data_IF_223980398464
#
_entry.id   IF_223980398464
#
_cell.length_a   1.000
_cell.length_b   1.000
_cell.length_c   1.000
_cell.angle_alpha   90.00
_cell.angle_beta   90.00
_cell.angle_gamma   90.00
#
_symmetry.space_group_name_H-M   'P 1'
#
loop_
_entity.id
_entity.type
_entity.pdbx_description
1 polymer ?
#
# COMPACT_ATOMS: atom_id res chain seq x y z
N UNK A 1 -18.06 17.25 -7.29
CA UNK A 1 -17.22 15.56 -7.83
C UNK A 1 -18.16 14.51 -6.94
N UNK A 2 -18.42 13.25 -7.64
CA UNK A 2 -18.90 12.17 -7.43
C UNK A 2 -18.86 11.49 -6.13
N UNK A 3 -19.02 11.48 -4.63
CA UNK A 3 -18.62 11.40 -3.83
C UNK A 3 -18.71 9.63 -3.18
N UNK A 4 -18.12 8.74 -4.15
CA UNK A 4 -17.70 7.43 -4.70
C UNK A 4 -15.63 8.48 -5.31
N UNK A 5 -15.77 9.05 -6.11
CA UNK A 5 -14.73 9.41 -6.99
C UNK A 5 -13.45 9.42 -6.43
N UNK A 6 -12.54 7.96 -6.40
CA UNK A 6 -10.89 8.05 -5.65
C UNK A 6 -9.90 8.07 -6.52
N UNK A 7 -10.26 8.34 -7.88
CA UNK A 7 -9.43 8.89 -8.70
C UNK A 7 -9.33 9.93 -9.10
N UNK A 8 -7.71 10.69 -8.86
CA UNK A 8 -7.83 11.50 -8.64
C UNK A 8 -6.29 11.89 -10.02
N UNK A 9 -6.47 13.29 -10.77
CA UNK A 9 -5.33 13.24 -12.31
C UNK A 9 -3.99 13.44 -11.89
N UNK A 10 -3.70 13.44 -13.14
CA UNK A 10 -1.88 13.11 -12.60
C UNK A 10 -1.43 14.07 -11.76
N UNK A 11 -0.52 13.46 -10.61
CA UNK A 11 -0.25 14.50 -9.56
C UNK A 11 1.21 15.08 -10.28
N UNK A 12 1.12 15.94 -9.95
CA UNK A 12 2.33 16.69 -10.32
C UNK A 12 3.69 16.73 -9.25
N UNK A 13 4.67 16.50 -9.25
CA UNK A 13 5.81 16.24 -8.50
C UNK A 13 5.92 17.14 -8.06
N UNK A 14 6.06 17.36 -6.57
CA UNK A 14 6.59 18.25 -5.76
C UNK A 14 7.14 19.19 -6.06
N UNK A 15 7.19 20.55 -4.93
CA UNK A 15 8.72 21.45 -5.61
C UNK A 15 9.80 20.70 -5.49
N UNK A 16 10.37 20.12 -4.59
CA UNK A 16 11.59 19.40 -4.14
C UNK A 16 11.79 18.56 -5.43
N UNK A 17 11.02 17.99 -5.93
CA UNK A 17 11.04 17.01 -7.20
C UNK A 17 11.97 18.24 -8.52
N UNK A 18 11.82 18.84 -8.47
CA UNK A 18 12.64 20.03 -9.15
C UNK A 18 13.54 20.92 -9.15
N UNK A 19 13.37 20.50 -7.49
CA UNK A 19 15.07 21.03 -7.04
C UNK A 19 16.31 19.93 -6.49
N UNK A 20 15.37 18.67 -6.57
CA UNK A 20 16.03 17.26 -6.77
C UNK A 20 16.91 17.33 -8.20
N UNK A 21 16.68 17.93 -9.39
CA UNK A 21 17.24 18.44 -10.08
C UNK A 21 18.48 18.83 -9.75
N UNK A 22 18.88 20.31 -9.20
CA UNK A 22 19.89 20.76 -8.63
C UNK A 22 20.64 20.27 -7.82
N UNK A 23 19.75 19.68 -6.66
CA UNK A 23 20.62 18.74 -5.87
C UNK A 23 21.06 17.24 -6.35
N UNK A 24 21.14 17.20 -7.31
CA UNK A 24 22.86 16.22 -8.32
C UNK A 24 23.86 16.80 -8.00
N UNK A 25 24.96 16.36 -7.33
CA UNK A 25 26.04 17.40 -7.33
C UNK A 25 26.78 17.13 -8.79
N UNK A 26 26.68 17.85 -9.11
CA UNK A 26 27.94 18.64 -10.35
C UNK A 26 29.37 17.55 -9.70
N UNK A 27 29.32 17.85 -8.32
CA UNK A 27 31.26 17.52 -7.72
C UNK A 27 31.27 16.02 -7.57
N UNK A 28 30.19 15.04 -7.95
CA UNK A 28 30.78 13.64 -7.92
C UNK A 28 29.68 12.68 -8.92
N UNK A 29 30.01 12.80 -10.19
CA UNK A 29 29.93 12.14 -11.19
C UNK A 29 29.55 10.81 -10.62
N UNK A 30 28.04 10.36 -10.00
CA UNK A 30 28.26 8.45 -10.08
C UNK A 30 27.70 7.91 -11.52
N UNK A 31 28.94 6.98 -11.54
CA UNK A 31 28.84 6.54 -13.02
C UNK A 31 27.35 5.86 -13.20
N UNK A 32 26.75 5.89 -14.21
CA UNK A 32 25.45 4.85 -14.74
C UNK A 32 24.33 4.62 -13.70
N UNK A 33 24.31 5.87 -13.11
CA UNK A 33 23.17 5.94 -12.93
C UNK A 33 21.46 5.94 -13.35
N UNK A 34 21.75 5.86 -14.22
CA UNK A 34 20.06 5.89 -15.28
C UNK A 34 19.89 3.98 -14.71
N UNK A 35 21.14 3.11 -15.11
CA UNK A 35 21.52 1.57 -15.00
C UNK A 35 21.27 1.33 -13.56
N UNK A 36 21.32 2.03 -12.41
CA UNK A 36 21.58 2.04 -11.07
C UNK A 36 20.05 2.45 -10.65
N UNK A 37 19.43 3.40 -10.71
CA UNK A 37 18.05 3.41 -10.59
C UNK A 37 17.22 2.71 -11.18
N UNK A 38 17.43 1.96 -12.46
CA UNK A 38 16.49 1.11 -12.96
C UNK A 38 16.57 -0.12 -12.09
N UNK A 39 17.99 -0.16 -12.18
CA UNK A 39 18.05 -1.63 -11.13
C UNK A 39 17.59 -1.94 -9.73
N UNK A 40 17.37 -0.53 -9.11
CA UNK A 40 17.12 -0.77 -7.45
C UNK A 40 15.95 -0.57 -8.12
N UNK A 41 15.01 -0.06 -8.55
CA UNK A 41 13.80 0.34 -8.93
C UNK A 41 12.83 -1.29 -9.50
N UNK A 42 13.73 -2.09 -10.31
CA UNK A 42 12.81 -3.33 -10.46
C UNK A 42 13.68 -4.52 -9.00
N UNK A 43 14.88 -4.07 -8.23
CA UNK A 43 14.81 -4.75 -7.11
C UNK A 43 13.97 -4.85 -6.44
N UNK A 44 13.55 -3.02 -5.71
CA UNK A 44 12.48 -3.38 -4.63
C UNK A 44 11.05 -3.40 -5.21
N UNK A 45 11.04 -3.53 -6.47
CA UNK A 45 9.42 -4.07 -6.96
C UNK A 45 9.50 -6.10 -7.13
N UNK A 46 10.30 -6.45 -7.06
CA UNK A 46 10.42 -7.68 -7.28
C UNK A 46 10.76 -8.17 -5.92
N UNK A 47 11.16 -7.29 -4.87
CA UNK A 47 11.67 -7.77 -3.47
C UNK A 47 10.21 -8.81 -2.58
N UNK A 48 10.66 -9.53 -2.09
CA UNK A 48 9.61 -10.77 -1.13
C UNK A 48 9.98 -10.74 0.28
N UNK A 49 9.42 -11.08 0.83
CA UNK A 49 9.54 -10.97 2.71
C UNK A 49 10.70 -12.58 3.06
N UNK A 50 11.35 -11.85 4.00
CA UNK A 50 12.19 -13.17 4.63
C UNK A 50 11.46 -13.99 4.72
N UNK A 51 12.38 -14.94 4.14
CA UNK A 51 10.90 -16.53 4.92
C UNK A 51 11.48 -16.65 6.14
N UNK A 52 10.21 -17.04 6.90
CA UNK A 52 10.64 -17.20 8.64
C UNK A 52 11.37 -18.82 8.76
N UNK A 53 11.66 -18.71 9.93
CA UNK A 53 12.34 -20.10 10.31
C UNK A 53 11.69 -21.24 10.24
N UNK A 54 10.68 -20.98 10.71
CA UNK A 54 9.47 -22.07 11.28
C UNK A 54 8.99 -22.65 9.73
N UNK A 55 8.65 -21.71 8.35
CA UNK A 55 8.65 -22.37 7.38
C UNK A 55 9.71 -22.73 6.68
N UNK A 56 10.87 -22.51 6.40
CA UNK A 56 12.35 -23.02 6.29
C UNK A 56 11.88 -24.48 7.32
N UNK A 57 11.59 -24.51 8.05
CA UNK A 57 12.08 -25.60 8.72
C UNK A 57 10.45 -26.72 7.92
N UNK A 58 9.50 -26.75 7.75
CA UNK A 58 8.41 -26.78 7.46
C UNK A 58 8.98 -27.92 5.51
N UNK A 59 9.68 -26.49 5.09
CA UNK A 59 9.94 -27.32 3.78
C UNK A 59 11.07 -28.22 3.75
N UNK A 60 12.02 -28.03 4.80
CA UNK A 60 13.00 -28.69 5.08
C UNK A 60 12.15 -30.47 4.96
N UNK A 61 11.40 -30.73 6.16
CA UNK A 61 10.94 -31.62 6.44
C UNK A 61 9.71 -32.26 5.08
N UNK A 62 9.21 -31.66 4.40
CA UNK A 62 8.56 -32.04 3.21
C UNK A 62 9.84 -32.42 2.05
N UNK A 63 11.05 -31.65 1.67
CA UNK A 63 12.05 -32.31 0.90
C UNK A 63 12.25 -33.44 1.57
N UNK A 64 12.70 -33.65 2.98
CA UNK A 64 13.24 -35.06 3.07
C UNK A 64 12.19 -36.37 2.79
N UNK A 65 10.96 -35.65 3.48
CA UNK A 65 9.90 -36.64 3.07
C UNK A 65 10.04 -37.13 1.05
N UNK A 66 9.99 -36.07 0.44
CA UNK A 66 10.52 -36.52 -0.83
C UNK A 66 11.47 -37.19 -1.07
N UNK A 67 12.35 -37.68 -0.79
CA UNK A 67 13.96 -37.58 -1.07
C UNK A 67 14.01 -39.08 -0.89
N UNK A 68 13.30 -39.63 0.24
CA UNK A 68 13.33 -40.31 0.93
C UNK A 68 12.43 -41.07 0.38
N UNK A 69 11.78 -40.74 -0.34
CA UNK A 69 10.46 -41.34 -1.47
C UNK A 69 11.72 -42.11 -2.80
N UNK A 70 12.55 -41.68 -2.98
CA UNK A 70 13.60 -42.04 -4.14
C UNK A 70 14.50 -42.72 -3.89
N UNK A 71 14.71 -44.36 -4.26
CA UNK A 71 15.33 -45.27 -3.88
C UNK A 71 16.85 -45.48 -3.54
N UNK A 72 17.66 -44.23 -4.41
CA UNK A 72 18.52 -44.06 -4.65
C UNK A 72 19.86 -43.25 -3.60
N UNK A 73 18.51 -42.27 -3.39
CA UNK A 73 19.54 -41.97 -2.27
C UNK A 73 19.23 -41.95 -0.68
N UNK A 74 18.67 -43.02 -0.23
CA UNK A 74 18.04 -43.62 1.31
C UNK A 74 19.32 -44.22 2.21
N UNK A 75 20.65 -44.27 1.97
CA UNK A 75 21.36 -44.83 2.39
C UNK A 75 22.65 -44.14 3.37
N UNK A 76 22.59 -42.72 2.77
CA UNK A 76 23.48 -41.99 3.88
C UNK A 76 22.54 -40.60 4.19
N UNK A 77 22.17 -40.34 5.39
CA UNK A 77 21.92 -39.41 6.06
C UNK A 77 22.31 -38.25 5.88
N UNK A 78 23.69 -38.19 5.93
CA UNK A 78 23.99 -36.92 5.15
C UNK A 78 24.41 -36.36 4.11
N UNK A 79 23.92 -37.46 3.04
CA UNK A 79 23.71 -36.99 1.70
C UNK A 79 22.28 -36.53 1.28
N UNK A 80 21.34 -37.14 2.12
CA UNK A 80 20.31 -36.48 2.21
C UNK A 80 20.37 -34.86 2.90
N UNK A 81 20.63 -34.96 4.06
CA UNK A 81 20.76 -33.76 4.48
C UNK A 81 21.37 -32.62 3.49
N UNK A 82 22.46 -32.91 2.90
CA UNK A 82 22.81 -32.46 1.87
C UNK A 82 21.79 -31.62 0.66
N UNK A 83 21.29 -32.22 0.35
CA UNK A 83 20.53 -32.20 -0.72
C UNK A 83 19.20 -31.51 -0.61
N UNK A 84 18.96 -31.95 1.22
CA UNK A 84 18.01 -31.38 1.17
C UNK A 84 18.33 -29.71 1.37
N UNK A 85 19.52 -29.60 1.76
CA UNK A 85 20.29 -27.94 2.26
C UNK A 85 20.51 -27.42 0.94
N UNK A 86 20.64 -27.88 0.22
CA UNK A 86 21.09 -27.92 -1.66
C UNK A 86 19.72 -27.05 -2.44
N UNK A 87 18.76 -27.84 -2.18
CA UNK A 87 17.33 -27.73 -2.57
C UNK A 87 16.83 -26.44 -1.44
N UNK A 88 16.84 -25.67 -0.40
CA UNK A 88 16.79 -25.01 0.00
C UNK A 88 17.13 -23.88 -0.13
N UNK A 89 18.84 -23.63 -0.63
CA UNK A 89 19.56 -22.60 -0.46
C UNK A 89 18.77 -22.05 -2.19
N UNK A 90 18.38 -23.20 -3.44
CA UNK A 90 17.92 -22.93 -4.54
C UNK A 90 17.05 -22.33 -4.84
N UNK A 91 15.55 -22.49 -3.77
CA UNK A 91 13.94 -22.42 -3.44
C UNK A 91 13.99 -21.37 -2.97
N UNK A 92 14.71 -20.58 -1.85
CA UNK A 92 14.37 -19.88 -1.10
C UNK A 92 15.48 -18.63 -1.11
N UNK A 93 13.95 -17.37 -1.59
CA UNK A 93 14.66 -16.36 -1.69
C UNK A 93 15.28 -15.21 -0.68
N UNK A 94 16.53 -15.00 -0.99
CA UNK A 94 17.71 -14.46 -0.61
C UNK A 94 17.12 -13.14 -0.47
N UNK A 95 16.87 -13.15 0.91
CA UNK A 95 16.52 -11.81 1.44
C UNK A 95 17.58 -11.18 2.22
N UNK A 96 17.92 -9.33 1.60
CA UNK A 96 19.00 -8.84 2.18
C UNK A 96 18.42 -7.51 2.90
N UNK A 97 18.91 -7.34 3.74
CA UNK A 97 18.78 -5.40 4.04
C UNK A 97 19.43 -4.84 3.39
N UNK A 98 18.28 -3.90 3.27
CA UNK A 98 19.19 -2.55 2.68
C UNK A 98 19.54 -1.52 3.70
N UNK A 99 21.12 -1.27 3.27
CA UNK A 99 21.82 -0.22 4.05
C UNK A 99 21.91 1.18 3.60
N UNK A 100 21.27 2.14 3.62
CA UNK A 100 21.28 3.28 2.97
C UNK A 100 22.39 4.24 3.06
N UNK A 101 23.28 4.62 2.31
CA UNK A 101 24.07 5.34 2.88
C UNK A 101 23.81 6.82 1.57
N UNK A 102 24.74 7.89 1.54
CA UNK A 102 24.53 8.95 0.86
C UNK A 102 24.12 8.52 -0.75
N UNK A 103 25.38 8.02 -1.37
CA UNK A 103 24.84 7.20 -2.50
C UNK A 103 23.69 7.07 -2.82
N UNK A 104 23.60 5.88 -2.43
CA UNK A 104 22.31 5.14 -2.43
C UNK A 104 20.93 5.69 -2.03
N UNK A 105 20.83 7.11 -1.52
CA UNK A 105 19.69 7.42 -0.92
C UNK A 105 19.59 8.20 -1.85
N UNK A 106 20.73 9.10 -2.88
CA UNK A 106 20.32 9.75 -4.64
C UNK A 106 19.52 8.80 -5.59
N UNK A 107 19.94 7.68 -5.29
CA UNK A 107 19.68 6.82 -6.28
C UNK A 107 18.03 6.10 -5.89
N UNK A 108 18.21 5.69 -4.77
CA UNK A 108 16.32 5.54 -3.88
C UNK A 108 15.18 6.69 -3.99
N UNK A 109 16.66 8.20 -4.14
CA UNK A 109 15.37 9.41 -4.21
C UNK A 109 15.24 9.41 -6.05
N UNK A 110 16.13 9.00 -7.13
CA UNK A 110 15.89 9.22 -8.32
C UNK A 110 14.70 7.73 -8.83
N UNK A 111 14.77 7.28 -7.98
CA UNK A 111 13.70 5.66 -7.95
C UNK A 111 12.39 5.97 -7.88
N UNK A 112 12.30 6.19 -6.61
CA UNK A 112 10.55 6.34 -5.56
C UNK A 112 10.20 7.68 -5.43
N UNK A 113 10.81 8.71 -5.49
CA UNK A 113 10.41 10.00 -4.26
C UNK A 113 8.76 10.40 -5.04
N UNK A 114 9.42 10.36 -6.28
CA UNK A 114 7.63 10.59 -7.44
C UNK A 114 6.61 9.27 -7.50
N UNK A 115 7.02 8.40 -7.49
CA UNK A 115 5.78 7.18 -7.47
C UNK A 115 5.37 7.57 -5.97
N UNK A 116 6.04 7.32 -4.75
CA UNK A 116 5.89 7.48 -3.66
C UNK A 116 5.03 8.55 -3.11
N UNK A 117 5.61 9.74 -3.61
CA UNK A 117 4.56 10.75 -3.90
C UNK A 117 2.93 10.87 -4.05
N UNK A 118 3.28 10.32 -4.94
CA UNK A 118 2.09 10.11 -5.57
C UNK A 118 0.74 8.77 -5.27
N UNK A 119 1.55 7.45 -4.82
CA UNK A 119 0.32 6.87 -4.00
C UNK A 119 0.24 7.09 -2.80
N UNK A 120 0.82 8.01 -1.91
CA UNK A 120 0.24 8.17 -0.48
C UNK A 120 -0.06 9.76 -1.01
N UNK A 121 -0.46 10.51 -1.62
CA UNK A 121 -1.43 11.50 -2.06
C UNK A 121 -2.38 10.97 -2.31
N UNK A 122 -2.29 9.76 -3.25
CA UNK A 122 -3.31 9.30 -3.22
C UNK A 122 -4.50 8.40 -2.48
N UNK A 123 -3.54 7.56 -1.15
CA UNK A 123 -4.27 7.45 -0.10
C UNK A 123 -5.01 8.23 0.70
N UNK A 124 -4.10 9.70 0.92
CA UNK A 124 -4.88 10.40 1.45
C UNK A 124 -5.90 11.37 1.34
N UNK A 125 -6.20 11.55 -0.61
CA UNK A 125 -7.09 11.65 -0.79
C UNK A 125 -8.49 11.17 -0.31
N UNK A 126 -8.63 9.36 -0.40
CA UNK A 126 -9.90 8.61 0.08
C UNK A 126 -10.39 9.38 1.49
N UNK A 127 -9.49 9.92 2.32
CA UNK A 127 -9.63 10.84 3.87
C UNK A 127 -10.25 11.87 3.73
N UNK A 128 -9.46 13.01 2.40
CA UNK A 128 -10.00 13.92 2.47
C UNK A 128 -11.59 13.68 1.30
N UNK A 129 -11.66 12.81 0.91
CA UNK A 129 -13.02 13.05 -0.16
C UNK A 129 -14.16 12.43 0.51
N UNK A 130 -13.97 11.65 1.81
CA UNK A 130 -15.00 11.06 2.19
C UNK A 130 -15.05 11.87 4.07
N UNK A 131 -14.08 12.49 4.49
CA UNK A 131 -13.65 13.51 5.61
C UNK A 131 -13.47 14.84 5.26
N UNK A 132 -14.22 15.68 4.55
CA UNK A 132 -13.86 16.55 4.02
C UNK A 132 -13.23 17.96 4.98
N UNK A 133 -13.70 17.56 5.97
CA UNK A 133 -13.72 18.80 7.55
C UNK A 133 -12.41 17.80 8.25
N UNK A 134 -12.04 17.15 8.13
CA UNK A 134 -11.12 16.87 8.88
C UNK A 134 -9.63 17.43 8.92
N UNK A 135 -8.87 17.72 9.88
CA UNK A 135 -7.83 18.82 9.86
C UNK A 135 -6.65 18.47 10.93
N UNK A 136 -6.06 17.28 10.65
CA UNK A 136 -4.85 16.89 11.22
C UNK A 136 -4.27 18.17 11.97
N UNK A 137 -3.22 18.21 12.82
CA UNK A 137 -2.50 18.62 13.61
C UNK A 137 -1.10 17.88 13.87
N UNK A 138 -1.56 17.24 13.77
CA UNK A 138 0.15 16.28 14.34
C UNK A 138 0.07 15.16 13.01
N UNK A 139 1.00 14.61 12.67
CA UNK A 139 1.44 13.77 12.15
C UNK A 139 3.02 12.70 12.10
N UNK A 140 3.05 11.55 11.89
CA UNK A 140 4.07 10.58 12.70
C UNK A 140 4.59 9.89 10.97
N UNK A 141 5.23 10.03 10.12
CA UNK A 141 5.73 9.30 9.14
C UNK A 141 6.95 7.86 9.70
N UNK A 142 6.78 6.66 9.60
CA UNK A 142 7.69 5.66 9.91
C UNK A 142 8.14 5.10 8.97
N UNK A 143 9.95 5.34 8.65
CA UNK A 143 10.10 4.57 7.62
C UNK A 143 10.17 5.86 6.33
N UNK A 144 10.37 7.11 6.97
CA UNK A 144 10.24 8.28 5.76
C UNK A 144 11.09 8.63 5.12
N UNK A 145 11.99 7.68 4.77
CA UNK A 145 12.84 7.76 3.53
C UNK A 145 13.23 9.48 2.86
N UNK A 146 13.11 9.89 2.35
CA UNK A 146 13.51 11.02 1.21
C UNK A 146 12.43 11.78 1.49
N UNK A 147 11.27 11.60 2.53
CA UNK A 147 10.28 12.59 2.91
C UNK A 147 9.04 12.58 1.92
N UNK A 148 8.52 11.32 0.87
CA UNK A 148 7.34 11.64 0.42
C UNK A 148 5.99 12.23 1.30
N UNK A 149 6.13 11.52 2.27
CA UNK A 149 4.32 11.48 3.06
C UNK A 149 4.35 13.14 3.10
N UNK A 150 5.70 13.51 3.85
CA UNK A 150 5.58 14.74 4.64
C UNK A 150 4.86 15.79 3.39
N UNK A 151 5.93 15.85 2.30
CA UNK A 151 5.26 16.20 1.18
C UNK A 151 3.65 16.08 0.75
N UNK A 152 3.24 14.96 0.22
CA UNK A 152 1.83 14.59 0.13
C UNK A 152 0.99 15.60 1.60
N UNK A 153 1.26 15.30 2.57
CA UNK A 153 1.07 15.52 3.59
C UNK A 153 1.02 17.22 3.44
N UNK A 154 1.94 17.81 3.52
CA UNK A 154 1.97 19.09 3.30
C UNK A 154 0.80 19.58 1.88
N UNK A 155 0.54 18.79 0.85
CA UNK A 155 -0.20 19.28 0.02
C UNK A 155 -1.56 19.19 0.55
N UNK A 156 -1.94 17.90 1.40
CA UNK A 156 -3.26 17.91 1.14
C UNK A 156 -4.27 18.75 2.75
N UNK A 157 -2.85 18.92 3.73
CA UNK A 157 -3.81 19.90 5.31
C UNK A 157 -2.47 20.64 5.73
N UNK A 158 -1.42 21.03 4.75
CA UNK A 158 -0.59 21.90 5.36
C UNK A 158 -1.15 23.59 5.92
N UNK A 159 -2.23 23.68 5.52
CA UNK A 159 -3.04 24.79 6.88
C UNK A 159 -3.51 24.41 8.43
N UNK A 160 -3.67 23.32 8.60
CA UNK A 160 -4.07 22.63 10.07
C UNK A 160 -2.89 21.87 10.32
N UNK A 161 -2.15 20.79 9.90
CA UNK A 161 -0.82 20.32 9.83
C UNK A 161 0.53 21.86 10.71
N UNK A 162 0.68 21.36 11.90
CA UNK A 162 1.85 22.22 12.93
C UNK A 162 2.99 21.47 12.82
N UNK A 163 3.22 20.04 13.54
CA UNK A 163 4.10 18.88 13.69
C UNK A 163 4.30 17.70 12.62
N UNK A 164 4.85 17.97 12.08
CA UNK A 164 5.52 16.41 11.09
C UNK A 164 6.56 15.57 11.72
N UNK A 165 6.40 14.58 12.47
CA UNK A 165 7.49 13.59 12.91
C UNK A 165 7.99 12.71 11.89
N UNK A 166 9.52 12.95 10.82
CA UNK A 166 9.96 12.20 10.36
C UNK A 166 10.55 11.30 10.91
N UNK A 167 10.24 9.50 11.03
CA UNK A 167 11.25 8.42 11.50
C UNK A 167 11.74 8.19 10.85
N UNK A 168 13.32 7.69 10.58
CA UNK A 168 13.97 6.60 9.63
C UNK A 168 15.40 6.06 10.18
N UNK A 169 15.78 4.70 10.12
CA UNK A 169 17.09 4.24 10.50
C UNK A 169 18.22 4.84 9.78
N UNK A 170 17.62 5.07 8.72
CA UNK A 170 19.27 5.72 8.33
C UNK A 170 19.19 7.08 8.08
N UNK A 171 20.78 7.36 8.82
CA UNK A 171 20.93 9.12 9.05
C UNK A 171 21.35 9.43 7.14
N UNK A 172 21.15 8.96 6.49
CA UNK A 172 22.19 9.04 5.32
C UNK A 172 20.21 9.73 4.39
N UNK A 173 19.25 9.09 4.84
CA UNK A 173 17.72 9.23 4.31
C UNK A 173 17.73 10.47 4.77
N UNK A 174 17.83 10.81 6.39
CA UNK A 174 16.82 11.94 7.10
C UNK A 174 17.45 13.40 6.31
N UNK A 175 18.81 12.93 6.44
CA UNK A 175 20.20 14.15 5.72
C UNK A 175 19.08 14.47 4.39
N UNK A 176 19.17 13.69 3.71
CA UNK A 176 18.74 13.56 2.10
C UNK A 176 17.53 14.69 2.41
N UNK A 177 16.37 13.95 3.00
CA UNK A 177 15.01 14.62 3.41
C UNK A 177 14.89 15.95 3.46
N UNK A 178 15.91 16.25 4.49
CA UNK A 178 16.19 17.53 5.34
C UNK A 178 16.49 18.50 3.98
N UNK A 179 17.84 18.38 3.32
CA UNK A 179 18.24 19.13 2.06
C UNK A 179 16.95 19.16 1.36
N UNK A 180 16.13 18.24 0.69
CA UNK A 180 14.82 18.31 0.09
C UNK A 180 14.08 19.59 0.03
N UNK A 181 13.84 19.11 1.74
CA UNK A 181 12.76 20.42 2.14
C UNK A 181 13.11 21.46 2.01
N UNK A 182 14.93 21.99 1.96
CA UNK A 182 15.03 23.49 2.00
C UNK A 182 15.31 23.83 0.77
N UNK A 183 14.87 23.15 -0.27
CA UNK A 183 14.83 23.68 -1.97
C UNK A 183 16.44 22.88 -2.38
N UNK A 184 17.15 21.73 -1.69
CA UNK A 184 18.58 21.71 -2.03
C UNK A 184 19.80 22.60 -1.28
N UNK A 185 19.49 23.43 -0.59
CA UNK A 185 20.56 24.17 0.08
C UNK A 185 20.50 23.76 1.75
N UNK A 186 21.70 24.23 2.19
CA UNK A 186 21.89 24.40 3.63
C UNK A 186 21.38 25.18 4.28
N UNK A 187 21.49 26.17 3.71
CA UNK A 187 20.50 27.72 4.45
C UNK A 187 19.36 27.94 3.82
N UNK A 188 18.57 27.18 3.24
CA UNK A 188 17.43 27.46 2.80
C UNK A 188 16.85 27.40 3.56
N UNK A 189 15.75 28.20 3.40
CA UNK A 189 14.12 28.27 4.04
C UNK A 189 13.75 27.48 4.18
N UNK A 190 13.17 26.05 4.94
CA UNK A 190 12.29 24.82 4.43
C UNK A 190 10.83 24.90 3.85
N UNK A 191 10.84 24.44 2.67
CA UNK A 191 9.19 25.08 1.97
C UNK A 191 7.94 24.49 3.29
N UNK A 192 8.57 23.57 4.00
CA UNK A 192 7.38 22.94 4.97
C UNK A 192 8.21 23.06 6.25
N UNK A 193 7.51 23.86 7.30
CA UNK A 193 7.39 24.20 8.69
C UNK A 193 7.16 22.72 9.29
N UNK A 194 7.96 23.13 10.46
CA UNK A 194 7.31 22.50 11.76
C UNK A 194 7.57 21.01 11.20
N UNK A 195 8.78 20.24 10.29
CA UNK A 195 9.40 18.88 10.38
C UNK A 195 10.47 18.70 10.95
N UNK A 196 10.53 17.32 11.85
CA UNK A 196 11.07 16.95 12.80
C UNK A 196 11.62 15.66 12.78
N UNK A 197 12.99 15.28 12.41
CA UNK A 197 13.64 14.16 11.99
C UNK A 197 13.96 13.11 12.98
N UNK A 198 14.14 11.88 13.46
CA UNK A 198 14.74 11.50 14.47
C UNK A 198 15.28 9.36 13.59
N UNK A 199 15.93 9.16 14.19
CA UNK A 199 16.58 7.69 13.69
C UNK A 199 15.44 6.60 14.58
N UNK A 200 14.72 6.99 15.43
CA UNK A 200 13.93 6.14 16.74
C UNK A 200 12.68 6.52 16.64
N UNK A 201 11.86 5.86 17.08
CA UNK A 201 10.02 5.74 16.99
C UNK A 201 10.54 6.40 18.56
N UNK A 202 9.61 7.47 19.09
CA UNK A 202 9.46 7.94 20.49
C UNK A 202 8.81 6.54 21.76
N UNK A 203 9.73 6.77 22.28
CA UNK A 203 9.38 5.52 23.57
C UNK A 203 8.44 6.04 24.47
N UNK A 204 7.93 6.69 24.67
CA UNK A 204 7.11 6.91 25.19
C UNK A 204 5.32 6.72 24.53
N UNK A 205 4.83 5.76 24.81
CA UNK A 205 3.96 5.61 24.34
C UNK A 205 2.50 6.27 24.68
N UNK A 206 2.50 7.65 25.66
CA UNK A 206 1.68 8.38 25.34
C UNK A 206 1.42 9.36 24.21
N UNK A 207 2.42 9.55 23.43
CA UNK A 207 2.39 10.23 22.36
C UNK A 207 1.73 9.27 21.47
N UNK A 208 0.33 10.08 20.87
CA UNK A 208 -0.42 9.65 19.51
C UNK A 208 -0.16 11.21 18.73
N UNK A 209 -0.56 10.29 17.75
CA UNK A 209 -0.64 11.27 15.97
C UNK A 209 -1.96 11.59 15.83
N UNK A 210 -2.71 12.77 14.96
CA UNK A 210 -3.86 12.56 14.72
C UNK A 210 -3.56 11.64 13.14
N UNK A 211 -2.25 11.58 12.13
CA UNK A 211 -1.80 10.35 11.55
C UNK A 211 -0.91 10.06 11.60
N UNK A 212 -0.66 8.45 11.52
CA UNK A 212 0.51 7.86 11.58
C UNK A 212 0.49 6.84 10.38
N UNK A 213 1.48 7.42 9.13
CA UNK A 213 1.50 6.67 7.78
C UNK A 213 2.99 5.48 7.97
N UNK A 214 3.46 4.80 7.47
CA UNK A 214 4.09 3.93 7.11
C UNK A 214 3.95 3.50 5.33
N UNK A 215 5.22 3.82 4.44
CA UNK A 215 4.54 3.71 3.19
C UNK A 215 6.19 3.37 2.93
N UNK A 216 5.80 2.00 2.37
CA UNK A 216 6.71 1.31 1.48
C UNK A 216 8.37 0.40 2.66
N UNK A 217 7.80 0.56 3.81
CA UNK A 217 8.70 0.43 4.51
C UNK A 217 8.36 -1.14 5.04
N UNK A 218 7.32 -1.51 5.47
CA UNK A 218 6.98 -2.59 6.18
C UNK A 218 7.59 -3.75 5.96
N UNK A 219 8.08 -3.82 4.30
CA UNK A 219 8.33 -5.14 3.47
C UNK A 219 10.36 -4.46 3.69
N UNK A 220 10.48 -3.62 4.53
CA UNK A 220 11.90 -3.83 4.57
C UNK A 220 12.45 -4.00 5.96
N UNK A 221 11.36 -4.30 6.52
CA UNK A 221 12.01 -5.42 8.08
C UNK A 221 11.71 -6.59 7.81
N UNK A 222 13.16 -7.24 8.88
CA UNK A 222 13.41 -8.72 8.20
C UNK A 222 13.00 -9.70 9.23
N UNK A 223 12.02 -9.16 10.06
CA UNK A 223 10.87 -10.68 10.27
C UNK A 223 9.61 -10.33 10.45
N UNK A 224 8.67 -11.44 10.98
CA UNK A 224 7.17 -11.15 10.89
C UNK A 224 6.80 -10.83 12.29
N UNK A 225 8.38 -11.19 13.14
CA UNK A 225 7.68 -10.81 14.81
C UNK A 225 8.25 -8.76 14.58
N UNK A 226 8.62 -8.18 14.03
CA UNK A 226 9.61 -7.03 14.15
C UNK A 226 8.42 -6.48 13.19
N UNK A 227 7.50 -6.67 12.15
CA UNK A 227 6.60 -6.22 11.68
C UNK A 227 5.61 -6.32 12.47
N UNK A 228 5.09 -7.39 13.61
CA UNK A 228 4.03 -7.39 14.44
C UNK A 228 4.04 -6.69 15.45
N UNK A 229 5.52 -6.30 16.03
CA UNK A 229 5.58 -5.14 16.95
C UNK A 229 5.36 -4.02 16.63
N UNK A 230 5.86 -3.83 15.16
CA UNK A 230 6.01 -2.54 14.31
C UNK A 230 4.38 -2.16 14.70
N UNK A 231 3.83 -2.78 13.86
CA UNK A 231 2.24 -2.45 13.60
C UNK A 231 1.43 -1.94 14.37
N UNK A 232 1.59 -3.11 15.59
CA UNK A 232 1.00 -2.49 17.21
C UNK A 232 1.61 -1.40 17.82
N UNK A 233 2.88 -0.74 17.77
CA UNK A 233 3.25 0.33 18.13
C UNK A 233 2.88 1.50 17.02
N UNK A 234 2.59 1.23 15.73
CA UNK A 234 2.54 2.28 14.99
C UNK A 234 0.55 2.82 15.34
N UNK A 235 0.20 1.58 15.45
CA UNK A 235 -1.58 1.66 15.78
C UNK A 235 -1.69 2.23 17.49
N UNK A 236 -0.99 1.89 18.25
CA UNK A 236 -0.64 2.59 19.84
C UNK A 236 -0.55 3.97 19.31
N UNK A 237 0.11 4.45 18.62
CA UNK A 237 0.95 5.72 18.27
C UNK A 237 -0.28 6.70 17.53
N UNK A 238 -1.38 6.38 16.70
CA UNK A 238 -2.56 6.78 16.37
C UNK A 238 -3.88 6.97 16.77
N UNK A 239 -3.93 8.28 16.79
CA UNK A 239 -5.58 9.12 17.56
C UNK A 239 -6.37 9.38 16.65
N UNK A 240 -6.70 9.20 14.80
CA UNK A 240 -7.12 8.91 13.77
C UNK A 240 -7.06 8.25 12.48
N UNK A 241 -6.09 8.29 11.80
CA UNK A 241 -5.31 7.02 11.08
C UNK A 241 -4.42 6.91 10.67
N UNK A 242 -4.27 5.64 10.70
CA UNK A 242 -3.30 4.80 10.43
C UNK A 242 -3.28 4.26 8.95
N UNK A 243 -2.12 5.20 8.10
CA UNK A 243 -2.08 5.05 6.20
C UNK A 243 -0.93 3.69 6.46
N UNK A 244 -1.38 2.59 6.21
CA UNK A 244 0.36 1.69 5.24
C UNK A 244 -0.21 1.36 3.86
N UNK A 245 1.16 1.61 3.49
CA UNK A 245 1.39 1.70 1.91
C UNK A 245 2.14 0.71 1.13
N UNK A 246 2.00 -0.45 0.02
CA UNK A 246 3.05 -0.92 -0.04
C UNK A 246 3.29 -1.41 -1.11
N UNK A 247 3.80 -1.60 -2.43
CA UNK A 247 4.35 -2.17 -3.27
C UNK A 247 2.92 -2.89 -4.39
N UNK A 248 2.31 -2.30 -5.25
CA UNK A 248 1.58 -2.99 -5.91
C UNK A 248 1.22 -4.30 -6.10
N UNK A 249 2.11 -5.24 -5.40
CA UNK A 249 2.31 -7.28 -5.75
C UNK A 249 1.90 -7.63 -4.68
N UNK A 250 1.46 -8.80 -4.98
CA UNK A 250 1.12 -9.81 -4.38
C UNK A 250 1.79 -9.82 -2.90
N UNK A 251 3.00 -9.45 -2.67
CA UNK A 251 3.82 -9.69 -1.57
C UNK A 251 3.10 -8.54 -0.71
N UNK A 252 3.33 -7.48 -1.20
CA UNK A 252 2.97 -5.92 -0.51
C UNK A 252 1.18 -5.98 -0.02
N UNK A 253 0.39 -6.68 -0.90
CA UNK A 253 -1.03 -6.91 -0.61
C UNK A 253 -1.11 -8.10 0.78
N UNK A 254 -0.43 -8.99 0.62
CA UNK A 254 -0.49 -10.40 1.87
C UNK A 254 -0.10 -9.11 3.10
N UNK A 255 1.35 -8.47 2.87
CA UNK A 255 1.46 -8.11 3.80
C UNK A 255 0.70 -6.62 4.24
N UNK A 256 -0.07 -6.22 3.91
CA UNK A 256 -0.96 -5.06 4.45
C UNK A 256 -2.49 -5.51 4.90
N UNK A 257 -2.42 -6.84 4.33
CA UNK A 257 -3.63 -8.00 5.14
C UNK A 257 -3.32 -8.61 6.05
N UNK A 258 -1.99 -8.70 6.26
CA UNK A 258 -1.81 -9.24 7.91
C UNK A 258 -1.84 -7.92 9.03
N UNK A 259 -1.30 -7.08 8.18
CA UNK A 259 -1.23 -5.91 9.43
C UNK A 259 -2.56 -5.43 9.83
N UNK A 260 -3.45 -5.45 8.31
CA UNK A 260 -5.30 -5.19 8.67
C UNK A 260 -5.75 -6.24 9.68
N UNK A 261 -5.60 -7.55 9.91
CA UNK A 261 -5.80 -8.18 10.23
C UNK A 261 -5.57 -8.19 12.04
N UNK A 262 -4.17 -7.80 11.86
CA UNK A 262 -3.77 -7.34 13.52
C UNK A 262 -4.17 -6.32 14.27
N UNK A 263 -4.21 -5.56 13.41
CA UNK A 263 -4.98 -4.38 14.41
C UNK A 263 -6.16 -4.75 14.61
N UNK A 264 -7.46 -4.95 13.59
CA UNK A 264 -8.66 -5.38 13.40
C UNK A 264 -8.79 -6.80 14.48
N UNK A 265 -8.22 -7.70 14.83
CA UNK A 265 -7.92 -8.61 15.58
C UNK A 265 -7.66 -8.76 16.85
N UNK A 266 -6.26 -7.69 16.81
CA UNK A 266 -5.73 -7.49 18.05
C UNK A 266 -6.03 -7.37 19.45
N UNK A 267 -5.83 -7.29 19.98
CA UNK A 267 -5.60 -6.77 21.64
C UNK A 267 -4.63 -6.26 22.21
N UNK A 268 -5.25 -4.71 22.38
CA UNK A 268 -3.69 -3.71 22.94
C UNK A 268 -3.39 -4.04 24.21
N UNK A 269 -2.95 -4.38 24.80
CA UNK A 269 -2.20 -4.60 26.41
C UNK A 269 -3.15 -3.67 27.07
N UNK A 270 -2.86 -2.38 26.76
CA UNK A 270 -3.19 -1.26 27.87
C UNK A 270 -3.17 -0.10 26.62
N UNK A 271 -4.58 -0.27 26.43
CA UNK A 271 -4.83 0.88 25.24
C UNK A 271 -5.01 2.81 25.71
N UNK A 272 -4.54 3.24 25.08
CA UNK A 272 -4.48 4.68 25.46
C UNK A 272 -6.11 5.50 24.88
N UNK A 273 -6.26 4.70 24.01
CA UNK A 273 -7.81 5.16 23.34
C UNK A 273 -8.20 3.64 22.91
N UNK A 274 -9.35 3.85 24.29
CA UNK A 274 -10.09 2.73 24.08
C UNK A 274 -11.32 1.97 22.86
N UNK A 275 -11.11 3.68 21.74
CA UNK A 275 -12.18 3.13 20.44
C UNK A 275 -11.71 2.08 19.58
N UNK A 276 -12.10 0.99 18.96
CA UNK A 276 -11.70 0.37 18.05
C UNK A 276 -11.01 0.43 16.98
N UNK A 277 -10.46 -0.42 16.14
CA UNK A 277 -9.92 0.12 15.08
C UNK A 277 -11.19 -0.63 13.90
N UNK A 278 -11.69 0.24 12.80
CA UNK A 278 -11.93 -0.19 11.68
C UNK A 278 -11.38 0.06 9.87
N UNK A 279 -11.66 -0.31 9.08
CA UNK A 279 -11.04 -0.09 7.53
C UNK A 279 -11.69 1.30 7.57
N UNK A 280 -10.95 1.91 7.48
CA UNK A 280 -11.78 3.01 6.50
C UNK A 280 -11.41 3.01 4.99
N UNK A 281 -10.59 2.50 4.58
CA UNK A 281 -10.26 2.21 3.21
C UNK A 281 -9.01 0.73 2.90
N UNK A 282 -9.45 0.22 1.94
CA UNK A 282 -9.86 0.09 0.80
C UNK A 282 -11.27 -0.79 0.83
N UNK A 283 -10.87 -1.72 1.75
CA UNK A 283 -12.03 -2.56 1.57
C UNK A 283 -13.10 -2.28 2.01
N UNK A 284 -14.76 -2.20 1.79
CA UNK A 284 -15.87 -1.94 2.49
C UNK A 284 -16.52 -2.59 3.44
N UNK A 285 -15.57 -3.86 4.15
CA UNK A 285 -15.88 -4.53 5.29
C UNK A 285 -14.27 -4.77 6.14
N UNK A 286 -14.57 -5.28 6.95
CA UNK A 286 -13.69 -6.12 7.91
C UNK A 286 -13.45 -7.33 8.07
N UNK A 287 -14.39 -8.39 7.08
CA UNK A 287 -13.79 -9.42 6.63
C UNK A 287 -12.45 -9.91 6.52
N UNK A 288 -12.28 -11.14 6.01
CA UNK A 288 -11.26 -11.73 5.08
C UNK A 288 -11.43 -11.11 3.80
N UNK A 289 -10.14 -10.90 3.22
CA UNK A 289 -9.86 -10.33 1.89
C UNK A 289 -10.50 -11.17 0.84
N UNK A 290 -11.58 -11.37 -0.43
CA UNK A 290 -11.91 -12.46 -0.77
C UNK A 290 -10.74 -12.51 -2.31
N UNK A 291 -9.97 -11.38 -2.38
CA UNK A 291 -8.98 -11.59 -3.56
C UNK A 291 -7.75 -12.32 -2.68
N UNK A 292 -7.73 -12.90 -1.65
CA UNK A 292 -6.67 -13.93 -1.14
C UNK A 292 -7.71 -15.32 -0.93
N UNK A 293 -8.61 -15.14 -0.88
CA UNK A 293 -9.78 -16.04 -0.78
C UNK A 293 -9.73 -17.18 -2.12
N UNK A 294 -9.81 -16.39 -3.09
CA UNK A 294 -9.97 -16.84 -4.91
C UNK A 294 -9.02 -17.68 -5.36
N UNK A 295 -9.41 -18.68 -6.15
CA UNK A 295 -8.94 -19.97 -6.84
C UNK A 295 -8.08 -19.39 -7.36
N UNK A 296 -7.71 -17.95 -7.94
CA UNK A 296 -6.53 -17.36 -8.56
C UNK A 296 -6.20 -15.96 -7.95
N UNK A 297 -5.42 -15.81 -6.81
CA UNK A 297 -5.33 -14.86 -5.70
C UNK A 297 -4.49 -13.83 -6.65
N UNK A 298 -5.00 -12.64 -6.64
CA UNK A 298 -4.69 -10.92 -7.02
C UNK A 298 -4.14 -10.65 -6.46
N UNK A 299 -3.27 -9.56 -6.60
CA UNK A 299 -3.41 -8.25 -5.28
C UNK A 299 -4.44 -6.82 -5.57
N UNK A 300 -4.83 -7.01 -4.40
CA UNK A 300 -5.77 -5.67 -4.60
C UNK A 300 -4.76 -4.47 -4.59
N UNK A 301 -4.78 -4.06 -5.84
CA UNK A 301 -3.78 -2.67 -6.03
C UNK A 301 -4.63 -1.87 -6.33
N UNK A 302 -4.21 -0.38 -6.72
CA UNK A 302 -4.32 0.81 -7.44
C UNK A 302 -3.00 1.10 -7.98
N UNK A 303 -3.62 2.63 -9.17
CA UNK A 303 -2.59 2.98 -9.94
C UNK A 303 -2.78 4.22 -9.42
N UNK A 304 -1.81 5.45 -9.72
CA UNK A 304 -1.45 6.44 -9.96
C UNK A 304 -0.70 7.24 -10.63
N UNK A 305 -1.78 8.05 -11.43
CA UNK A 305 -0.46 8.65 -12.22
C UNK A 305 0.44 9.74 -11.92
N UNK A 306 1.47 9.87 -12.32
CA UNK A 306 2.18 11.57 -11.76
C UNK A 306 3.37 11.84 -12.67
N UNK A 307 3.74 12.86 -12.78
CA UNK A 307 4.81 13.16 -13.53
C UNK A 307 6.10 13.15 -13.36
N UNK A 308 6.78 12.55 -13.78
CA UNK A 308 8.01 12.44 -13.14
C UNK A 308 9.36 13.71 -12.94
N UNK A 309 10.11 13.03 -12.15
CA UNK A 309 11.27 14.37 -12.01
C UNK A 309 12.22 14.15 -13.06
N UNK A 310 12.37 15.52 -13.77
CA UNK A 310 12.79 16.02 -15.18
C UNK A 310 14.28 15.31 -15.42
N UNK A 311 14.69 14.26 -15.09
CA UNK A 311 16.16 13.53 -14.98
C UNK A 311 16.25 13.23 -16.92
N UNK A 312 17.69 13.27 -17.15
CA UNK A 312 17.39 12.83 -18.70
C UNK A 312 17.10 11.97 -19.41
N UNK A 313 17.25 10.70 -18.99
CA UNK A 313 16.70 9.64 -18.61
C UNK A 313 15.28 9.05 -19.19
N UNK A 314 14.41 10.30 -18.34
CA UNK A 314 13.18 10.12 -18.52
C UNK A 314 12.55 10.29 -19.50
N UNK A 315 12.47 10.21 -20.43
CA UNK A 315 11.91 9.94 -21.55
C UNK A 315 10.44 10.24 -21.84
N UNK A 316 9.80 9.76 -20.69
CA UNK A 316 7.87 9.99 -20.72
C UNK A 316 8.06 10.57 -19.40
N UNK A 317 7.00 12.16 -19.95
CA UNK A 317 6.80 13.24 -18.58
C UNK A 317 5.84 11.82 -17.78
N UNK A 318 5.11 11.21 -17.79
CA UNK A 318 4.12 10.45 -17.00
C UNK A 318 4.30 9.26 -16.87
N UNK A 319 3.81 8.67 -15.72
CA UNK A 319 4.34 7.07 -15.38
C UNK A 319 3.14 7.22 -14.49
N UNK A 320 3.23 5.49 -14.23
CA UNK A 320 2.14 5.10 -13.25
C UNK A 320 2.88 4.07 -12.17
N UNK A 321 2.35 5.05 -11.04
CA UNK A 321 2.65 3.76 -9.57
C UNK A 321 1.58 3.28 -9.25
N UNK A 322 2.04 1.48 -9.20
CA UNK A 322 1.20 0.69 -8.85
C UNK A 322 1.62 0.51 -7.67
N UNK A 323 0.58 0.39 -6.02
CA UNK A 323 0.42 0.48 -4.98
C UNK A 323 -0.85 -0.64 -4.52
N UNK A 324 -0.27 -1.30 -3.36
CA UNK A 324 -1.64 -1.38 -2.16
C UNK A 324 -1.73 -0.51 -1.13
N UNK A 325 -3.26 -0.21 -0.36
CA UNK A 325 -2.98 0.52 0.26
C UNK A 325 -3.78 -0.17 1.72
N UNK A 326 -4.18 0.50 2.66
CA UNK A 326 -4.70 -0.18 3.77
C UNK A 326 -4.94 1.53 5.07
N UNK A 327 -6.07 2.00 4.96
CA UNK A 327 -5.90 3.08 5.72
C UNK A 327 -7.04 2.42 6.92
N UNK A 328 -6.76 2.30 7.92
CA UNK A 328 -7.11 2.21 9.45
C UNK A 328 -7.92 3.21 10.11
N UNK A 329 -8.92 3.49 10.95
CA UNK A 329 -9.65 4.56 11.47
C UNK A 329 -9.74 4.09 13.50
N UNK A 330 -9.44 4.54 13.91
CA UNK A 330 -10.03 4.41 15.56
C UNK A 330 -11.54 4.86 15.37
N UNK A 331 -12.23 4.04 15.89
CA UNK A 331 -13.70 4.42 16.49
C UNK A 331 -14.63 3.29 15.77
N UNK A 332 -15.87 3.69 14.94
CA UNK A 332 -16.44 2.87 14.11
C UNK A 332 -17.04 3.60 13.09
N UNK A 333 -17.31 2.65 12.13
CA UNK A 333 -17.66 3.43 10.96
C UNK A 333 -19.35 3.93 11.25
N UNK A 334 -19.65 4.67 10.19
CA UNK A 334 -20.94 5.02 10.30
C UNK A 334 -21.80 4.07 8.86
N UNK A 335 -23.13 3.66 9.23
CA UNK A 335 -23.40 2.37 8.24
C UNK A 335 -23.53 3.14 7.32
N UNK A 336 -23.73 4.06 6.54
CA UNK A 336 -24.82 4.49 5.51
C UNK A 336 -23.47 4.54 4.40
N UNK A 337 -22.39 4.24 4.03
CA UNK A 337 -21.10 4.46 3.41
C UNK A 337 -20.40 3.27 2.77
N UNK A 338 -21.15 2.08 3.14
CA UNK A 338 -20.45 0.66 3.08
C UNK A 338 -20.59 0.29 1.51
N UNK A 339 -20.18 1.20 -0.05
CA UNK A 339 -20.23 1.09 -1.02
C UNK A 339 -19.18 -0.04 -1.77
N UNK A 340 -19.68 -0.93 -2.63
CA UNK A 340 -18.50 -1.28 -3.35
C UNK A 340 -17.52 -0.96 -3.72
N UNK A 341 -16.32 -1.66 -3.90
CA UNK A 341 -15.08 -0.75 -4.26
C UNK A 341 -14.42 -1.41 -5.99
N UNK A 342 -14.23 -0.84 -6.96
CA UNK A 342 -13.77 -1.53 -7.82
C UNK A 342 -11.96 -1.45 -7.55
N UNK A 343 -12.33 -3.06 -8.27
CA UNK A 343 -10.54 -3.49 -7.86
C UNK A 343 -9.79 -3.82 -8.83
N UNK A 344 -10.38 -3.67 -9.88
CA UNK A 344 -9.49 -3.68 -11.61
C UNK A 344 -10.35 -2.37 -12.72
N UNK A 345 -9.28 -2.36 -13.52
CA UNK A 345 -9.57 -1.39 -14.28
C UNK A 345 -11.08 -1.64 -15.12
N UNK A 346 -12.05 -0.37 -14.80
CA UNK A 346 -13.41 -0.71 -15.89
C UNK A 346 -13.32 -1.00 -16.95
N UNK A 347 -13.78 -2.07 -17.56
CA UNK A 347 -14.11 -1.84 -18.72
C UNK A 347 -15.33 -1.45 -19.76
N UNK A 348 -14.84 -0.20 -20.51
CA UNK A 348 -15.92 0.31 -21.28
C UNK A 348 -16.16 -0.12 -22.59
N UNK A 349 -17.50 -0.28 -22.87
CA UNK A 349 -18.15 -1.01 -23.90
C UNK A 349 -19.11 -0.23 -24.90
N UNK A 350 -19.52 -0.41 -25.84
CA UNK A 350 -20.84 0.21 -26.55
C UNK A 350 -21.96 -0.50 -25.22
N UNK A 351 -22.66 0.61 -24.93
CA UNK A 351 -24.13 0.18 -24.10
C UNK A 351 -24.14 -0.23 -22.20
N UNK A 352 -22.90 -0.93 -22.30
CA UNK A 352 -22.50 -1.65 -21.04
C UNK A 352 -21.08 -1.34 -20.05
N UNK A 353 -20.91 -1.64 -19.09
CA UNK A 353 -19.94 -1.24 -18.39
C UNK A 353 -19.81 -2.64 -17.14
N UNK A 354 -18.39 -2.82 -17.49
CA UNK A 354 -17.55 -3.94 -16.56
C UNK A 354 -17.25 -3.32 -15.55
N UNK A 355 -17.74 -3.63 -13.97
CA UNK A 355 -17.25 -3.62 -13.00
C UNK A 355 -16.86 -4.71 -12.32
N UNK A 356 -15.82 -4.64 -11.40
CA UNK A 356 -15.12 -6.38 -10.64
C UNK A 356 -15.04 -5.30 -9.61
N UNK A 357 -15.75 -5.66 -8.18
CA UNK A 357 -16.33 -5.27 -7.13
C UNK A 357 -16.19 -6.36 -5.87
N UNK A 358 -15.41 -5.75 -4.73
CA UNK A 358 -15.33 -6.08 -3.89
C UNK A 358 -16.72 -5.56 -2.80
N UNK A 359 -17.24 -6.49 -2.52
CA UNK A 359 -18.77 -6.05 -1.55
C UNK A 359 -18.14 -5.92 0.05
N UNK A 360 -19.52 -5.28 0.30
CA UNK A 360 -19.28 -4.97 2.40
C UNK A 360 -20.12 -6.44 2.54
N UNK A 361 -20.41 -7.48 1.83
CA UNK A 361 -20.11 -8.78 2.60
C UNK A 361 -18.95 -9.75 2.74
N UNK A 362 -17.88 -9.19 2.25
CA UNK A 362 -16.74 -9.95 1.52
C UNK A 362 -16.72 -10.87 0.76
N UNK A 363 -17.28 -10.36 -0.64
CA UNK A 363 -17.72 -11.53 -1.80
C UNK A 363 -17.29 -10.15 -2.71
N UNK A 364 -16.60 -11.08 -3.72
CA UNK A 364 -16.33 -10.47 -5.15
C UNK A 364 -16.98 -10.90 -6.08
N UNK A 365 -18.06 -9.31 -6.96
CA UNK A 365 -18.81 -9.25 -7.45
C UNK A 365 -18.22 -8.99 -9.07
N UNK A 366 -18.72 -9.75 -10.39
CA UNK A 366 -18.88 -9.02 -11.66
C UNK A 366 -20.09 -8.66 -11.89
N UNK A 367 -20.27 -6.86 -11.87
CA UNK A 367 -21.27 -6.66 -12.37
C UNK A 367 -21.46 -6.00 -13.38
N UNK A 368 -22.16 -5.99 -14.26
CA UNK A 368 -22.77 -5.83 -15.74
C UNK A 368 -23.39 -4.73 -15.59
N UNK A 369 -23.03 -3.29 -16.02
CA UNK A 369 -24.12 -2.12 -15.44
C UNK A 369 -24.41 -1.71 -16.85
N UNK A 370 -25.26 -1.32 -17.29
CA UNK A 370 -26.70 -0.88 -18.07
C UNK A 370 -27.15 -0.11 -17.85
N UNK A 371 -27.58 1.22 -18.56
CA UNK A 371 -28.48 2.29 -18.55
C UNK A 371 -30.29 1.97 -18.56
N UNK A 372 -30.05 0.58 -19.30
CA UNK A 372 -31.47 0.02 -19.15
C UNK A 372 -31.92 -0.48 -17.33
N UNK A 373 -30.77 -1.25 -17.39
CA UNK A 373 -31.53 -2.23 -15.87
C UNK A 373 -30.68 -1.63 -14.81
N UNK A 374 -30.28 -0.61 -15.03
CA UNK A 374 -29.24 0.28 -13.57
C UNK A 374 -29.65 1.61 -13.43
N UNK A 375 -30.42 1.85 -14.59
CA UNK A 375 -30.72 3.67 -14.89
C UNK A 375 -29.24 4.18 -14.97
N UNK A 376 -29.80 5.30 -15.82
CA UNK A 376 -28.80 6.51 -16.85
C UNK A 376 -27.66 6.97 -15.72
N UNK A 377 -28.06 7.29 -14.83
CA UNK A 377 -27.21 8.21 -13.45
C UNK A 377 -26.01 7.16 -12.74
N UNK A 378 -26.10 5.64 -12.35
CA UNK A 378 -25.21 5.01 -12.41
C UNK A 378 -24.53 4.13 -13.76
N UNK A 379 -24.84 4.66 -14.52
CA UNK A 379 -24.47 3.69 -16.25
C UNK A 379 -23.20 4.79 -16.08
N UNK A 380 -24.05 6.47 -16.10
CA UNK A 380 -22.84 7.37 -16.23
C UNK A 380 -21.94 7.18 -15.68
N UNK A 381 -21.88 7.14 -13.90
CA UNK A 381 -21.21 6.72 -12.71
C UNK A 381 -19.79 5.94 -13.32
N UNK A 382 -20.62 4.53 -13.55
CA UNK A 382 -19.81 3.42 -13.88
C UNK A 382 -18.95 3.85 -15.18
N UNK A 383 -19.25 4.77 -16.05
CA UNK A 383 -18.42 4.95 -17.33
C UNK A 383 -17.26 5.76 -17.26
N UNK A 384 -17.31 6.86 -15.98
CA UNK A 384 -16.58 7.49 -15.19
C UNK A 384 -15.98 7.43 -13.98
N UNK A 385 -15.87 6.17 -13.65
CA UNK A 385 -15.72 5.77 -12.45
C UNK A 385 -14.17 5.18 -12.74
N UNK A 386 -13.73 5.08 -11.89
CA UNK A 386 -11.69 4.16 -12.39
C UNK A 386 -11.48 3.17 -11.30
N UNK A 387 -10.63 2.36 -11.40
CA UNK A 387 -9.60 1.84 -10.22
C UNK A 387 -9.73 1.70 -9.18
N UNK A 388 -10.31 1.55 -7.90
CA UNK A 388 -10.20 2.25 -6.76
C UNK A 388 -11.41 3.08 -6.50
N UNK A 389 -12.82 3.17 -7.24
CA UNK A 389 -13.54 4.60 -6.92
C UNK A 389 -14.76 3.24 -6.15
N UNK A 390 -15.59 3.64 -5.09
CA UNK A 390 -16.52 3.27 -4.64
C UNK A 390 -17.84 3.49 -5.46
N UNK A 391 -18.66 2.71 -5.80
CA UNK A 391 -19.26 2.43 -6.79
C UNK A 391 -21.20 1.74 -6.15
N UNK A 392 -21.65 2.77 -6.30
CA UNK A 392 -23.51 3.03 -5.29
C UNK A 392 -24.44 1.82 -6.23
N UNK A 393 -23.57 0.78 -6.33
CA UNK A 393 -24.15 -0.31 -6.58
C UNK A 393 -25.44 -1.31 -5.24
N UNK A 394 -26.49 -1.12 -5.62
CA UNK A 394 -26.73 -2.29 -4.27
C UNK A 394 -27.64 -3.64 -4.92
N UNK A 395 -26.24 -4.71 -4.29
CA UNK A 395 -26.27 -6.01 -4.84
C UNK A 395 -27.99 -6.28 -3.93
N UNK A 396 -28.26 -7.08 -4.64
CA UNK A 396 -29.17 -7.42 -4.31
C UNK A 396 -28.62 -9.10 -3.51
N UNK A 397 -29.42 -9.20 -2.10
CA UNK A 397 -29.33 -10.24 -1.28
C UNK A 397 -29.11 -11.16 -2.14
N UNK A 398 -29.06 -12.75 -1.31
CA UNK A 398 -28.94 -14.23 -2.43
C UNK A 398 -30.64 -14.60 -2.24
N UNK A 399 -31.11 -13.64 -1.29
CA UNK A 399 -32.54 -13.97 -0.87
C UNK A 399 -33.49 -13.00 -1.89
N UNK A 400 -33.30 -12.37 -2.96
CA UNK A 400 -33.92 -11.65 -3.59
C UNK A 400 -33.80 -11.85 -5.00
N UNK A 401 -33.55 -13.17 -5.88
CA UNK A 401 -33.55 -13.54 -6.99
C UNK A 401 -34.47 -13.91 -6.98
N UNK A 402 -35.54 -13.42 -8.19
CA UNK A 402 -36.89 -14.03 -8.38
C UNK A 402 -36.81 -15.64 -8.45
N UNK A 403 -37.43 -15.94 -8.05
CA UNK A 403 -37.75 -17.69 -8.54
C UNK A 403 -38.06 -17.61 -10.30
N UNK A 404 -37.19 -18.04 -10.46
CA UNK A 404 -37.21 -18.71 -11.85
C UNK A 404 -39.03 -19.01 -12.26
N UNK A 405 -39.93 -18.80 -13.43
CA UNK A 405 -41.00 -19.46 -12.83
C UNK A 405 -40.78 -20.74 -14.19
N UNK A 406 -41.49 -22.14 -12.64
CA UNK A 406 -41.27 -23.12 -13.51
C UNK A 406 -42.26 -23.16 -14.22
N UNK A 407 -41.72 -23.80 -15.31
CA UNK A 407 -42.73 -24.41 -15.98
C UNK A 407 -44.46 -24.93 -15.64
N UNK A 408 -45.30 -23.97 -15.43
CA UNK A 408 -46.79 -24.38 -15.34
C UNK A 408 -47.57 -24.72 -17.08
N UNK A 409 -46.86 -26.40 -17.51
CA UNK A 409 -47.19 -26.95 -18.11
C UNK A 409 -48.33 -27.72 -16.99
N UNK A 410 -49.45 -27.35 -17.09
CA UNK A 410 -50.45 -28.44 -16.52
C UNK A 410 -51.27 -29.11 -17.76
N UNK A 411 -51.30 -30.26 -17.57
CA UNK A 411 -51.93 -31.15 -18.31
C UNK A 411 -53.44 -31.23 -17.98
N UNK A 412 -54.04 -31.08 -19.03
CA UNK A 412 -55.63 -31.58 -19.13
C UNK A 412 -56.73 -30.98 -19.96
N UNK A 413 -56.80 -30.82 -20.99
CA UNK A 413 -58.06 -31.78 -21.56
C UNK A 413 -58.05 -31.85 -22.99
#
# INVERSE_FOLDING_TARGET
MHQGAASTGCRCAVPAARDAFHLWPIESPMPNVEKQVQALTNYLWSRRLPVEPQELQRRAVHLEKKFLENPDLGQVEEKLREAVLRALRKTTYHWQELSYNESLSLVYMAARLDGGFAAVSRAFHEIQARVPEFQPQTLMDFGSGTGSVTWAAHSAWGQSLREYLCVDSSAAMLVLAEKLLKGGSESGEPYVPGVFFRQFLPVSPKVQFDVVVSAFSLSELPSKADRTELVQTLWRKTSHFLVLVENGTKAGHCLLMDARDLVLKGKEKSPLDPRPGFVFAPCPHELPCPQLTASKPLACSFSQAYHCIPFSWNKKKQKEEKFSMVILARGSPEEANRWPRITQPVLKRPRHVHCHLCCPDGHMQHAVITARQHGRDLYRCARVSSWGDLLPVITPSESELPLSPADDKDFLT
#
